data_IF_733946650604
#
_entry.id   IF_733946650604
#
_cell.length_a   1.000
_cell.length_b   1.000
_cell.length_c   1.000
_cell.angle_alpha   90.00
_cell.angle_beta   90.00
_cell.angle_gamma   90.00
#
_symmetry.space_group_name_H-M   'P 1'
#
loop_
_entity.id
_entity.type
_entity.pdbx_description
1 polymer ?
#
# COMPACT_ATOMS: atom_id res chain seq x y z
N UNK A 1 -6.04 36.85 0.11
CA UNK A 1 -5.03 35.66 0.81
C UNK A 1 -4.98 34.70 -0.14
N UNK A 2 -3.87 33.96 -0.77
CA UNK A 2 -3.40 32.98 -1.58
C UNK A 2 -3.52 31.99 -0.18
N UNK A 3 -4.92 30.74 -0.12
CA UNK A 3 -4.82 29.82 0.49
C UNK A 3 -3.73 28.97 0.24
N UNK A 4 -3.03 28.23 1.01
CA UNK A 4 -2.08 27.10 1.08
C UNK A 4 -3.02 26.09 1.55
N UNK A 5 -3.16 25.12 0.06
CA UNK A 5 -3.71 23.87 0.52
C UNK A 5 -2.52 22.93 0.65
N UNK A 6 -2.86 22.10 1.95
CA UNK A 6 -2.04 21.23 1.34
C UNK A 6 -2.37 19.38 0.91
N UNK A 7 -2.10 19.21 0.52
CA UNK A 7 -2.32 17.83 -0.89
C UNK A 7 -1.76 17.08 -0.35
N UNK A 8 -0.49 16.87 0.84
CA UNK A 8 -0.45 15.65 1.22
C UNK A 8 0.51 15.77 2.34
N UNK A 9 0.94 15.00 3.45
CA UNK A 9 1.60 14.74 4.75
C UNK A 9 2.79 13.58 4.51
N UNK A 10 3.76 13.58 4.74
CA UNK A 10 4.23 12.27 4.67
C UNK A 10 5.15 11.98 6.18
N UNK A 11 4.92 10.91 6.58
CA UNK A 11 5.49 10.36 7.66
C UNK A 11 6.92 9.52 7.63
N UNK A 12 7.70 9.24 8.44
CA UNK A 12 8.86 9.04 8.20
C UNK A 12 9.45 8.01 9.33
N UNK A 13 10.33 6.72 9.29
CA UNK A 13 11.05 6.11 10.35
C UNK A 13 12.40 6.62 9.94
N UNK A 14 13.25 6.59 11.62
CA UNK A 14 14.74 6.50 11.89
C UNK A 14 15.61 6.62 10.68
N UNK A 15 15.50 5.49 9.33
CA UNK A 15 16.35 5.48 8.51
C UNK A 15 15.46 5.86 6.94
N UNK A 16 14.66 7.33 7.47
CA UNK A 16 14.30 7.72 6.51
C UNK A 16 13.61 7.36 5.10
N UNK A 17 12.80 6.24 5.95
CA UNK A 17 11.82 5.74 4.92
C UNK A 17 10.58 6.28 5.38
N UNK A 18 9.56 6.21 4.41
CA UNK A 18 8.38 6.57 4.67
C UNK A 18 7.48 5.76 4.92
N UNK A 19 6.63 5.99 6.38
CA UNK A 19 5.83 4.91 7.16
C UNK A 19 4.72 5.64 6.15
N UNK A 20 4.15 7.12 6.26
CA UNK A 20 3.00 7.12 5.89
C UNK A 20 2.94 8.28 5.25
N UNK A 21 1.72 8.69 3.86
CA UNK A 21 1.33 9.73 3.32
C UNK A 21 -0.13 9.36 3.84
N UNK A 22 -0.44 10.77 3.89
CA UNK A 22 -2.29 11.17 4.67
C UNK A 22 -2.03 12.29 2.94
N UNK A 23 -3.15 12.39 2.58
CA UNK A 23 -3.39 12.91 1.62
C UNK A 23 -4.47 14.08 1.55
N UNK A 24 -5.05 15.11 0.89
CA UNK A 24 -5.51 16.27 1.63
C UNK A 24 -7.46 16.12 1.69
N UNK A 25 -7.65 14.22 0.86
CA UNK A 25 -9.00 14.67 1.45
C UNK A 25 -9.07 13.37 2.88
N UNK A 26 -8.32 13.48 3.43
CA UNK A 26 -8.02 12.15 4.80
C UNK A 26 -7.92 10.54 4.19
N UNK A 27 -7.62 10.27 3.34
CA UNK A 27 -7.12 8.61 3.28
C UNK A 27 -5.75 8.67 2.88
N UNK A 28 -5.38 7.52 3.58
CA UNK A 28 -4.11 7.60 4.19
C UNK A 28 -3.67 6.09 3.44
N UNK A 29 -2.20 5.65 3.07
CA UNK A 29 -1.17 4.62 2.77
C UNK A 29 -0.06 4.67 3.54
N UNK A 30 -0.42 3.30 4.29
CA UNK A 30 1.11 3.08 5.46
C UNK A 30 1.76 2.16 4.82
N UNK A 31 3.29 1.91 5.18
CA UNK A 31 4.20 1.15 4.56
C UNK A 31 4.41 0.37 5.49
N UNK A 32 4.77 -1.03 6.15
CA UNK A 32 5.44 -1.70 6.74
C UNK A 32 6.72 -2.35 6.06
N UNK A 33 8.04 -2.44 6.76
CA UNK A 33 9.27 -2.91 6.49
C UNK A 33 9.36 -3.95 6.79
N UNK A 34 10.79 -4.74 6.44
CA UNK A 34 11.04 -6.26 7.13
C UNK A 34 11.98 -5.53 7.75
N UNK A 35 12.47 -6.82 8.61
CA UNK A 35 13.77 -5.96 9.01
C UNK A 35 15.15 -5.65 7.95
N UNK A 36 15.18 -6.64 7.46
CA UNK A 36 15.89 -6.75 5.83
C UNK A 36 16.32 -5.17 4.70
N UNK A 37 15.01 -4.33 5.53
CA UNK A 37 14.24 -3.19 4.59
C UNK A 37 13.66 -2.96 3.82
N UNK A 38 13.21 -4.35 3.17
CA UNK A 38 12.36 -4.36 2.42
C UNK A 38 10.83 -3.94 2.53
N UNK A 39 10.28 -3.51 1.50
CA UNK A 39 8.52 -3.43 1.94
C UNK A 39 7.96 -5.09 2.08
N UNK A 40 7.43 -4.99 3.18
CA UNK A 40 6.49 -6.17 4.04
C UNK A 40 5.23 -6.10 3.55
N UNK A 41 4.57 -4.63 4.01
CA UNK A 41 3.06 -4.61 3.61
C UNK A 41 2.90 -2.66 3.66
N UNK A 42 1.67 -3.05 2.43
CA UNK A 42 0.92 -1.63 2.09
C UNK A 42 -0.36 -1.45 2.46
N UNK A 43 -0.85 -0.59 3.05
CA UNK A 43 -2.00 -0.62 3.45
C UNK A 43 -2.66 0.86 2.94
N UNK A 44 -3.89 0.41 2.31
CA UNK A 44 -4.26 1.78 1.76
C UNK A 44 -5.96 1.81 2.58
N UNK A 45 -5.86 3.22 3.22
CA UNK A 45 -7.15 3.25 4.43
C UNK A 45 -7.74 4.39 3.32
N UNK A 46 -8.74 4.03 2.50
CA UNK A 46 -9.62 5.11 1.63
C UNK A 46 -10.89 5.52 2.45
N UNK A 47 -12.24 6.50 1.60
CA UNK A 47 -12.90 7.50 2.23
C UNK A 47 -14.06 5.75 2.88
N UNK A 48 -13.98 5.76 3.42
CA UNK A 48 -14.83 5.03 4.96
C UNK A 48 -14.47 3.29 4.66
N UNK A 49 -14.66 2.32 4.88
CA UNK A 49 -13.73 0.82 5.08
C UNK A 49 -13.91 -0.10 4.07
N UNK A 50 -14.75 0.10 3.16
CA UNK A 50 -15.08 -1.01 1.96
C UNK A 50 -14.20 -1.12 1.13
N UNK A 51 -13.13 -0.45 0.90
CA UNK A 51 -12.37 0.28 0.12
C UNK A 51 -11.14 -0.32 0.19
N UNK A 52 -10.85 -0.98 1.27
CA UNK A 52 -9.89 -0.62 2.74
C UNK A 52 -9.15 -1.95 2.04
N UNK A 53 -7.52 -1.27 1.34
CA UNK A 53 -6.93 -2.66 1.23
C UNK A 53 -5.34 -2.90 1.68
N UNK A 54 -5.27 -3.92 2.29
CA UNK A 54 -3.84 -4.40 2.48
C UNK A 54 -3.44 -5.36 2.06
N UNK A 55 -2.47 -5.03 1.11
CA UNK A 55 -1.21 -6.33 1.02
C UNK A 55 0.07 -6.43 1.38
N UNK A 56 0.22 -7.46 1.65
CA UNK A 56 1.29 -8.23 2.34
C UNK A 56 2.26 -9.28 1.27
N UNK A 57 3.46 -9.06 1.59
CA UNK A 57 4.61 -9.34 0.95
C UNK A 57 5.73 -10.22 1.64
N UNK A 58 5.90 -11.66 1.46
CA UNK A 58 6.26 -12.61 1.98
C UNK A 58 7.88 -13.03 0.79
N UNK A 59 8.78 -13.13 0.80
CA UNK A 59 10.21 -12.67 0.72
C UNK A 59 10.97 -14.35 1.34
N UNK A 60 11.66 -14.81 0.34
CA UNK A 60 13.23 -15.36 0.47
C UNK A 60 14.29 -15.32 0.99
N UNK A 61 15.12 -15.91 1.24
CA UNK A 61 16.45 -14.92 2.38
C UNK A 61 16.86 -13.99 0.78
N UNK A 62 16.37 -14.45 -0.53
CA UNK A 62 17.34 -13.51 -1.24
C UNK A 62 16.67 -12.37 -1.83
N UNK A 63 15.73 -12.18 -1.64
CA UNK A 63 14.77 -10.72 -1.59
C UNK A 63 13.91 -10.86 -2.56
N UNK A 64 13.32 -12.45 -3.19
CA UNK A 64 12.26 -12.26 -4.24
C UNK A 64 11.42 -12.84 -3.52
N UNK A 65 9.98 -12.00 -4.05
CA UNK A 65 8.78 -12.51 -3.14
C UNK A 65 8.38 -13.43 -3.67
N UNK A 66 8.12 -14.46 -2.75
CA UNK A 66 7.47 -15.77 -3.07
C UNK A 66 5.85 -15.81 -2.20
N UNK A 67 4.95 -14.95 -1.88
CA UNK A 67 3.91 -15.13 -1.41
C UNK A 67 3.35 -13.18 -1.49
N UNK A 68 2.23 -13.13 -1.84
CA UNK A 68 1.47 -11.85 -1.70
C UNK A 68 0.36 -12.46 -1.16
N UNK A 69 -0.36 -11.45 -0.45
CA UNK A 69 -1.86 -11.63 0.47
C UNK A 69 -2.39 -10.51 -0.09
N UNK A 70 -3.78 -9.74 -0.03
CA UNK A 70 -4.83 -9.40 0.21
C UNK A 70 -6.13 -9.32 1.04
N UNK A 71 -6.30 -8.02 1.75
CA UNK A 71 -7.20 -8.24 2.68
C UNK A 71 -8.82 -8.36 1.96
N UNK A 72 -9.22 -7.58 0.52
CA UNK A 72 -10.13 -7.29 -0.07
C UNK A 72 -10.17 -7.60 -1.55
N UNK A 73 -10.83 -8.48 -1.99
CA UNK A 73 -10.79 -9.38 -2.89
C UNK A 73 -11.91 -9.24 -3.96
N UNK A 74 -12.32 -7.62 -4.16
CA UNK A 74 -12.96 -6.84 -5.26
C UNK A 74 -11.61 -6.18 -5.88
N UNK A 75 -10.11 -6.53 -5.44
CA UNK A 75 -9.10 -5.99 -6.06
C UNK A 75 -8.31 -7.28 -6.31
N UNK A 76 -8.42 -7.96 -5.82
CA UNK A 76 -7.79 -9.24 -6.94
C UNK A 76 -8.03 -9.52 -7.82
N UNK A 77 -7.00 -9.58 -8.66
CA UNK A 77 -6.80 -9.63 -10.35
C UNK A 77 -7.49 -11.27 -10.72
N UNK A 78 -8.54 -11.74 -11.03
CA UNK A 78 -8.93 -13.17 -11.55
C UNK A 78 -8.79 -13.98 -12.16
N UNK A 79 -7.60 -13.21 -13.27
CA UNK A 79 -7.15 -13.60 -14.11
C UNK A 79 -7.48 -12.84 -15.70
N UNK A 80 -7.54 -13.49 -16.79
CA UNK A 80 -8.36 -12.99 -18.33
C UNK A 80 -8.87 -14.39 -18.73
N UNK A 81 -10.18 -13.59 -19.53
CA UNK A 81 -11.25 -14.89 -20.38
C UNK A 81 -10.03 -14.74 -21.32
N UNK A 82 -10.16 -15.78 -21.74
CA UNK A 82 -9.73 -15.92 -23.46
C UNK A 82 -10.94 -16.28 -23.98
N UNK A 83 -10.99 -15.31 -24.74
CA UNK A 83 -11.74 -14.89 -25.76
C UNK A 83 -12.09 -16.23 -26.76
N UNK A 84 -13.09 -17.08 -27.16
CA UNK A 84 -12.81 -17.57 -28.32
C UNK A 84 -12.99 -16.88 -29.30
N UNK A 85 -11.63 -17.43 -30.62
CA UNK A 85 -11.75 -16.76 -31.68
C UNK A 85 -13.22 -17.06 -32.68
#
# INVERSE_FOLDING_TARGET
>A
ELGTTNLATYAYDDLSRRTTVTLGNGTTTSYGYSPQGALASLAHNLAGTAQDQTLTYTRNPVQEIVSQSWTNDLYQWTGYANGTQ
#
